data_IF_598308921947
#
_entry.id   IF_598308921947
#
_cell.length_a   1.000
_cell.length_b   1.000
_cell.length_c   1.000
_cell.angle_alpha   90.00
_cell.angle_beta   90.00
_cell.angle_gamma   90.00
#
_symmetry.space_group_name_H-M   'P 1'
#
loop_
_entity.id
_entity.type
_entity.pdbx_description
1 polymer ?
#
# COMPACT_ATOMS: atom_id res chain seq x y z
N UNK A 1 -20.90 -6.87 -19.43
CA UNK A 1 -19.74 -7.32 -19.25
C UNK A 1 -18.57 -6.62 -19.96
N UNK A 2 -17.44 -6.37 -19.20
CA UNK A 2 -16.29 -5.53 -20.11
C UNK A 2 -15.25 -6.46 -20.89
N UNK A 3 -15.63 -6.70 -21.91
CA UNK A 3 -14.44 -7.28 -23.08
C UNK A 3 -13.16 -7.02 -22.75
N UNK A 4 -12.93 -5.74 -22.98
CA UNK A 4 -11.76 -5.00 -23.13
C UNK A 4 -11.20 -5.59 -21.60
N UNK A 5 -10.97 -4.86 -20.38
CA UNK A 5 -11.30 -5.15 -19.44
C UNK A 5 -10.57 -7.09 -19.45
N UNK A 6 -11.21 -7.74 -19.52
CA UNK A 6 -11.27 -9.30 -19.76
C UNK A 6 -9.69 -9.55 -20.50
N UNK A 7 -9.89 -9.00 -21.70
CA UNK A 7 -8.80 -9.09 -22.80
C UNK A 7 -7.79 -9.13 -22.73
N UNK A 8 -7.32 -7.85 -21.60
CA UNK A 8 -6.49 -6.78 -20.69
C UNK A 8 -6.24 -7.89 -19.86
N UNK A 9 -6.76 -8.44 -18.79
CA UNK A 9 -6.04 -8.98 -17.96
C UNK A 9 -6.54 -10.51 -17.89
N UNK A 10 -6.41 -11.16 -19.04
CA UNK A 10 -6.17 -12.49 -19.07
C UNK A 10 -6.62 -13.06 -20.44
N UNK A 11 -6.49 -12.38 -21.54
CA UNK A 11 -6.51 -12.48 -22.91
C UNK A 11 -7.57 -13.46 -23.21
N UNK A 12 -8.73 -13.14 -22.53
CA UNK A 12 -9.79 -13.90 -22.69
C UNK A 12 -11.56 -13.10 -23.41
N UNK A 13 -11.89 -13.52 -23.84
CA UNK A 13 -13.50 -13.41 -24.55
C UNK A 13 -14.36 -13.99 -24.37
N UNK A 14 -15.67 -13.25 -24.06
CA UNK A 14 -16.64 -13.88 -23.91
C UNK A 14 -17.90 -13.77 -25.44
N UNK A 15 -18.01 -15.36 -25.54
CA UNK A 15 -18.80 -15.14 -26.80
C UNK A 15 -20.17 -15.68 -26.24
N UNK A 16 -21.53 -14.43 -26.41
CA UNK A 16 -22.92 -15.03 -26.29
C UNK A 16 -23.40 -16.69 -26.82
N UNK A 17 -24.48 -16.59 -26.09
CA UNK A 17 -25.20 -18.47 -26.27
C UNK A 17 -25.46 -17.84 -28.04
N UNK A 18 -25.13 -18.43 -29.25
CA UNK A 18 -25.64 -18.27 -30.34
C UNK A 18 -26.83 -18.93 -30.77
N UNK A 19 -27.21 -18.23 -31.92
CA UNK A 19 -28.45 -19.05 -32.67
C UNK A 19 -28.44 -19.94 -33.93
N UNK A 20 -26.95 -20.29 -34.06
CA UNK A 20 -26.66 -21.09 -35.16
C UNK A 20 -26.36 -20.08 -36.40
N UNK A 21 -26.11 -20.57 -37.23
CA UNK A 21 -26.34 -19.56 -38.67
C UNK A 21 -25.10 -19.70 -39.39
N UNK A 22 -23.82 -19.48 -39.06
CA UNK A 22 -22.71 -18.78 -39.27
C UNK A 22 -21.82 -19.89 -40.24
N UNK A 23 -21.28 -19.31 -41.23
CA UNK A 23 -21.31 -20.70 -42.45
C UNK A 23 -19.10 -20.30 -42.14
N UNK A 24 -18.42 -21.49 -42.49
CA UNK A 24 -17.36 -22.14 -42.18
C UNK A 24 -16.43 -20.43 -42.95
N UNK A 25 -17.24 -20.21 -44.32
CA UNK A 25 -16.21 -19.05 -44.69
C UNK A 25 -16.53 -17.71 -43.66
N UNK A 26 -17.34 -17.36 -43.00
CA UNK A 26 -17.90 -16.43 -42.33
C UNK A 26 -16.45 -16.29 -41.08
N UNK A 27 -16.91 -17.55 -40.35
CA UNK A 27 -15.96 -17.88 -39.16
C UNK A 27 -14.59 -17.69 -39.58
N UNK A 28 -13.92 -18.01 -40.76
CA UNK A 28 -12.54 -17.83 -41.22
C UNK A 28 -12.39 -16.25 -41.45
N UNK A 29 -13.10 -15.69 -42.34
CA UNK A 29 -13.06 -13.93 -42.29
C UNK A 29 -12.98 -13.22 -41.05
N UNK A 30 -13.94 -13.83 -39.94
CA UNK A 30 -13.36 -13.38 -38.37
C UNK A 30 -12.27 -13.62 -37.94
N UNK A 31 -11.91 -14.33 -38.15
CA UNK A 31 -10.18 -15.09 -37.50
C UNK A 31 -8.97 -14.34 -38.11
N UNK A 32 -9.37 -13.85 -39.71
CA UNK A 32 -8.40 -13.20 -40.77
C UNK A 32 -8.54 -11.77 -40.26
N UNK A 33 -9.83 -11.17 -39.71
CA UNK A 33 -9.53 -9.60 -39.49
C UNK A 33 -8.96 -9.71 -38.05
N UNK A 34 -8.96 -10.60 -37.02
CA UNK A 34 -8.49 -10.69 -35.76
C UNK A 34 -7.04 -11.04 -36.03
N UNK A 35 -6.46 -11.71 -36.80
CA UNK A 35 -5.27 -11.98 -37.34
C UNK A 35 -4.07 -10.81 -37.65
N UNK A 36 -5.08 -10.06 -38.41
CA UNK A 36 -4.13 -8.57 -38.78
C UNK A 36 -3.71 -7.80 -37.23
N UNK A 37 -4.35 -8.19 -36.02
CA UNK A 37 -3.85 -7.31 -35.09
C UNK A 37 -2.43 -8.84 -34.18
N UNK A 38 -2.01 -9.60 -34.86
CA UNK A 38 -1.14 -10.49 -34.47
C UNK A 38 -1.15 -11.53 -33.32
N UNK A 39 -2.80 -11.44 -33.14
CA UNK A 39 -3.42 -12.44 -32.37
C UNK A 39 -4.21 -14.03 -32.91
N UNK A 40 -4.28 -14.80 -32.33
CA UNK A 40 -5.23 -15.78 -32.74
C UNK A 40 -6.20 -16.52 -32.00
N UNK A 41 -7.22 -16.94 -32.68
CA UNK A 41 -8.21 -17.22 -31.50
C UNK A 41 -7.80 -18.71 -31.26
N UNK A 42 -8.15 -18.95 -30.29
CA UNK A 42 -8.08 -20.53 -29.70
C UNK A 42 -9.27 -21.47 -30.49
N UNK A 43 -9.14 -23.05 -30.77
CA UNK A 43 -9.49 -23.92 -31.26
C UNK A 43 -11.08 -23.67 -30.87
N UNK A 44 -11.61 -23.83 -29.23
CA UNK A 44 -12.41 -23.20 -28.88
C UNK A 44 -12.97 -22.63 -29.03
N UNK A 45 -12.74 -21.22 -29.27
CA UNK A 45 -13.10 -19.76 -29.47
C UNK A 45 -13.65 -19.73 -30.62
N UNK A 46 -12.64 -20.56 -31.47
CA UNK A 46 -13.19 -20.96 -33.05
C UNK A 46 -14.67 -21.67 -32.83
N UNK A 47 -14.59 -22.14 -32.15
CA UNK A 47 -16.10 -23.68 -32.37
C UNK A 47 -17.16 -22.56 -31.74
N UNK A 48 -17.21 -21.76 -30.82
CA UNK A 48 -17.96 -20.92 -30.28
C UNK A 48 -18.89 -19.97 -30.68
N UNK A 49 -17.40 -18.92 -31.68
CA UNK A 49 -18.09 -18.20 -32.70
C UNK A 49 -18.67 -18.82 -34.17
N UNK A 50 -18.50 -20.36 -34.08
CA UNK A 50 -19.65 -20.99 -35.01
C UNK A 50 -20.66 -20.74 -34.82
N UNK A 51 -21.21 -21.19 -33.26
CA UNK A 51 -22.31 -21.31 -33.22
C UNK A 51 -23.38 -19.77 -33.45
N UNK A 52 -22.58 -18.66 -33.61
CA UNK A 52 -23.40 -17.86 -34.15
C UNK A 52 -24.03 -17.66 -35.11
N UNK A 53 -25.35 -16.59 -35.23
CA UNK A 53 -25.83 -16.45 -36.66
C UNK A 53 -24.98 -15.38 -37.62
N UNK A 54 -24.78 -15.15 -38.61
CA UNK A 54 -24.01 -14.28 -39.50
C UNK A 54 -23.57 -12.64 -38.80
N UNK A 55 -25.03 -12.18 -38.65
CA UNK A 55 -25.52 -10.85 -37.99
C UNK A 55 -24.51 -10.91 -36.44
N UNK A 56 -24.80 -11.67 -35.69
CA UNK A 56 -24.27 -11.87 -34.29
C UNK A 56 -22.96 -11.64 -34.34
N UNK A 57 -22.01 -12.93 -35.31
CA UNK A 57 -20.49 -13.35 -35.79
C UNK A 57 -20.10 -11.70 -36.08
N UNK A 58 -20.70 -10.88 -36.83
CA UNK A 58 -20.45 -9.39 -37.37
C UNK A 58 -20.17 -8.38 -36.42
N UNK A 59 -21.20 -8.06 -34.91
CA UNK A 59 -21.09 -7.71 -34.18
C UNK A 59 -20.59 -8.30 -33.12
N UNK A 60 -20.27 -8.59 -33.11
CA UNK A 60 -19.29 -10.07 -32.20
C UNK A 60 -17.58 -9.53 -32.48
N UNK A 61 -17.38 -9.21 -33.88
CA UNK A 61 -16.52 -9.59 -34.38
C UNK A 61 -15.89 -8.12 -34.49
N UNK A 62 -16.90 -7.07 -34.83
CA UNK A 62 -16.91 -5.24 -34.56
C UNK A 62 -16.19 -5.12 -33.53
N UNK A 63 -17.10 -5.61 -32.35
CA UNK A 63 -16.60 -4.90 -30.83
C UNK A 63 -15.01 -5.58 -30.73
N UNK A 64 -14.82 -6.42 -30.95
CA UNK A 64 -13.27 -7.31 -30.40
C UNK A 64 -12.30 -6.96 -31.56
N UNK A 65 -12.40 -6.71 -32.68
CA UNK A 65 -11.70 -5.82 -33.96
C UNK A 65 -11.35 -4.36 -32.99
N UNK A 66 -12.91 -3.59 -32.76
CA UNK A 66 -12.51 -2.01 -31.99
C UNK A 66 -11.57 -2.26 -30.99
N UNK A 67 -11.87 -2.78 -29.89
CA UNK A 67 -10.70 -3.53 -28.70
C UNK A 67 -9.37 -3.61 -29.13
N UNK A 68 -9.55 -4.29 -30.34
CA UNK A 68 -7.74 -4.73 -30.47
C UNK A 68 -7.30 -3.64 -31.18
N UNK A 69 -7.98 -2.87 -32.36
CA UNK A 69 -7.08 -1.48 -32.54
C UNK A 69 -6.65 -0.87 -31.38
N UNK A 70 -7.70 -0.90 -30.21
CA UNK A 70 -7.45 0.36 -29.47
C UNK A 70 -6.45 0.03 -28.68
N UNK A 71 -5.99 -1.22 -28.11
CA UNK A 71 -4.83 -2.14 -27.69
C UNK A 71 -3.08 -1.85 -28.40
N UNK A 72 -3.68 -2.17 -29.68
CA UNK A 72 -2.34 -2.10 -30.67
C UNK A 72 -2.17 -0.76 -31.07
N UNK A 73 -2.61 0.31 -30.69
CA UNK A 73 -2.38 1.56 -30.96
C UNK A 73 -2.44 1.27 -32.09
N UNK A 74 -3.24 0.92 -32.98
CA UNK A 74 -3.85 0.95 -34.52
C UNK A 74 -5.05 2.21 -34.48
N UNK A 75 -5.13 2.62 -33.56
CA UNK A 75 -6.53 3.39 -33.82
C UNK A 75 -5.54 5.02 -33.56
N UNK A 76 -4.31 4.94 -33.57
CA UNK A 76 -3.54 6.15 -33.43
C UNK A 76 -2.93 6.00 -34.73
N UNK A 77 -3.42 7.14 -35.80
CA UNK A 77 -2.67 7.49 -36.74
C UNK A 77 -1.24 8.18 -36.52
N UNK A 78 0.01 7.49 -36.17
CA UNK A 78 1.34 7.61 -36.30
C UNK A 78 1.73 7.84 -37.91
N UNK A 79 1.97 9.59 -37.18
CA UNK A 79 3.07 9.95 -38.66
C UNK A 79 4.50 9.87 -38.07
N UNK A 80 5.56 9.31 -38.44
CA UNK A 80 7.04 9.13 -38.19
C UNK A 80 7.43 10.60 -38.78
N UNK A 81 8.30 10.89 -37.65
CA UNK A 81 9.07 11.97 -37.83
C UNK A 81 9.62 11.93 -39.04
N UNK A 82 10.47 11.02 -39.50
CA UNK A 82 11.45 10.82 -40.86
C UNK A 82 10.15 9.83 -41.56
N UNK A 83 9.56 10.31 -42.91
CA UNK A 83 8.83 9.75 -43.92
C UNK A 83 9.07 8.15 -44.12
N UNK A 84 9.80 8.45 -44.31
CA UNK A 84 11.58 7.32 -45.05
C UNK A 84 12.50 6.48 -43.89
N UNK A 85 11.74 6.62 -42.80
CA UNK A 85 12.86 5.62 -42.07
C UNK A 85 12.50 4.35 -42.43
N UNK A 86 13.47 3.82 -42.39
CA UNK A 86 15.04 3.90 -41.65
C UNK A 86 16.38 4.17 -42.33
N UNK A 87 15.51 4.19 -43.92
CA UNK A 87 16.90 5.28 -44.88
C UNK A 87 17.01 6.38 -44.74
N UNK A 88 15.66 7.16 -44.11
CA UNK A 88 16.32 8.56 -44.67
C UNK A 88 17.07 9.01 -43.31
N UNK A 89 17.23 8.19 -42.37
CA UNK A 89 17.82 8.72 -41.44
C UNK A 89 19.52 7.88 -41.29
N UNK A 90 19.60 6.64 -42.08
CA UNK A 90 20.76 6.03 -42.72
C UNK A 90 21.82 7.11 -43.41
N UNK A 91 21.06 7.86 -44.08
CA UNK A 91 21.70 8.45 -44.99
C UNK A 91 22.19 10.08 -44.73
N UNK A 92 21.32 10.65 -43.76
CA UNK A 92 21.23 11.75 -42.83
C UNK A 92 22.92 11.79 -42.27
N UNK A 93 23.54 13.14 -41.84
CA UNK A 93 24.31 13.09 -41.14
C UNK A 93 23.76 13.56 -39.89
N UNK A 94 24.73 13.43 -38.74
CA UNK A 94 24.43 13.40 -37.33
C UNK A 94 23.64 15.20 -37.21
N UNK A 95 24.71 16.09 -37.81
CA UNK A 95 24.50 17.51 -37.77
C UNK A 95 22.99 17.69 -38.00
N UNK A 96 22.24 17.30 -39.52
CA UNK A 96 20.92 17.18 -39.77
C UNK A 96 20.34 16.72 -39.22
N UNK A 97 20.81 15.06 -38.28
CA UNK A 97 19.20 14.78 -37.31
C UNK A 97 18.96 15.78 -36.41
N UNK A 98 20.47 16.21 -35.94
CA UNK A 98 20.44 17.18 -34.62
C UNK A 98 19.16 18.31 -34.97
N UNK A 99 19.78 19.21 -35.83
CA UNK A 99 18.79 20.41 -36.80
C UNK A 99 17.58 19.98 -36.99
N UNK A 100 17.25 18.72 -37.38
CA UNK A 100 15.71 18.88 -37.56
C UNK A 100 15.15 18.23 -36.36
N UNK A 101 15.59 17.71 -35.18
CA UNK A 101 15.15 17.32 -33.72
C UNK A 101 14.68 18.58 -33.32
N UNK A 102 16.02 19.90 -33.11
CA UNK A 102 15.75 21.02 -32.61
C UNK A 102 14.88 22.19 -33.35
N UNK A 103 14.88 21.82 -34.72
CA UNK A 103 13.73 22.60 -35.32
C UNK A 103 12.43 21.96 -35.32
N UNK A 104 12.30 20.76 -35.07
CA UNK A 104 10.78 20.10 -34.67
C UNK A 104 10.36 20.43 -33.13
N UNK A 105 11.24 19.92 -32.26
CA UNK A 105 10.93 20.49 -30.95
C UNK A 105 10.12 22.52 -30.26
N UNK A 106 10.97 23.04 -31.60
CA UNK A 106 11.14 24.18 -31.36
C UNK A 106 9.74 25.35 -32.19
N UNK A 107 9.41 24.32 -32.73
CA UNK A 107 8.26 24.63 -33.63
C UNK A 107 7.07 23.79 -34.41
N UNK A 108 7.03 22.26 -33.88
CA UNK A 108 6.39 20.89 -34.12
C UNK A 108 6.74 21.13 -35.82
N UNK A 109 7.40 21.41 -36.45
CA UNK A 109 7.28 21.32 -37.87
C UNK A 109 7.57 19.70 -38.09
N UNK A 110 6.78 19.26 -39.17
CA UNK A 110 7.19 17.79 -39.77
C UNK A 110 7.92 18.26 -40.83
N UNK A 111 8.93 16.66 -40.97
CA UNK A 111 9.21 16.94 -42.31
C UNK A 111 8.40 16.64 -43.34
N UNK A 112 8.43 16.77 -45.18
CA UNK A 112 7.06 16.49 -45.89
C UNK A 112 7.03 15.00 -46.06
N UNK A 113 6.15 14.30 -46.62
CA UNK A 113 5.85 13.12 -46.55
C UNK A 113 6.63 12.79 -47.99
N UNK A 114 7.21 11.10 -47.86
CA UNK A 114 7.65 10.68 -49.44
C UNK A 114 6.32 9.77 -49.81
N UNK A 115 6.77 9.65 -51.01
CA UNK A 115 5.60 8.95 -51.72
C UNK A 115 5.76 7.39 -51.63
N UNK A 116 6.72 6.89 -51.12
CA UNK A 116 7.32 5.49 -51.05
C UNK A 116 6.79 4.72 -50.32
N UNK A 117 5.52 3.44 -50.68
CA UNK A 117 5.52 2.30 -49.37
C UNK A 117 6.38 1.15 -49.06
N UNK A 118 6.19 1.62 -47.74
CA UNK A 118 7.09 0.97 -46.49
C UNK A 118 6.89 -0.68 -46.70
N UNK A 119 7.74 -1.26 -47.61
CA UNK A 119 7.92 -2.62 -47.08
C UNK A 119 7.48 -3.18 -45.94
N UNK A 120 6.13 -3.92 -45.83
CA UNK A 120 5.88 -4.69 -44.62
C UNK A 120 7.24 -5.11 -43.33
N UNK A 121 7.35 -4.53 -42.49
CA UNK A 121 8.40 -4.73 -41.65
C UNK A 121 8.64 -6.09 -41.29
N UNK A 122 9.65 -6.58 -41.82
CA UNK A 122 10.03 -8.42 -41.72
C UNK A 122 8.90 -9.33 -41.62
N UNK A 123 8.26 -10.01 -42.75
CA UNK A 123 7.60 -11.22 -42.86
C UNK A 123 8.06 -12.56 -42.10
N UNK A 124 7.55 -12.04 -40.58
CA UNK A 124 7.30 -13.38 -39.96
C UNK A 124 5.95 -13.43 -39.27
N UNK A 125 5.06 -14.22 -39.56
CA UNK A 125 3.56 -14.20 -38.94
C UNK A 125 3.73 -14.60 -37.31
N UNK A 126 4.63 -13.48 -36.88
CA UNK A 126 4.91 -13.74 -35.20
C UNK A 126 3.07 -13.66 -34.97
N UNK A 127 2.42 -14.48 -34.44
CA UNK A 127 1.88 -14.68 -33.20
C UNK A 127 2.06 -14.56 -31.84
N UNK A 128 1.87 -13.44 -31.02
CA UNK A 128 2.40 -13.22 -29.96
C UNK A 128 1.31 -13.90 -29.05
N UNK A 129 -0.04 -14.03 -29.27
CA UNK A 129 -1.02 -14.27 -28.34
C UNK A 129 -2.30 -15.06 -28.96
N UNK A 130 -2.41 -15.93 -28.54
CA UNK A 130 -3.54 -16.64 -28.26
C UNK A 130 -5.38 -16.08 -27.37
N UNK A 131 -6.16 -15.77 -28.11
CA UNK A 131 -7.14 -15.54 -27.99
C UNK A 131 -8.02 -16.91 -26.95
N UNK A 132 -8.55 -17.13 -25.93
CA UNK A 132 -9.48 -17.80 -25.27
C UNK A 132 -10.38 -17.55 -24.97
N UNK A 133 -11.66 -18.30 -25.18
CA UNK A 133 -13.31 -18.14 -24.14
C UNK A 133 -12.78 -18.18 -22.92
N UNK A 134 -13.53 -17.11 -22.14
CA UNK A 134 -13.82 -16.46 -20.95
C UNK A 134 -15.13 -16.74 -20.46
N UNK A 135 -15.61 -17.50 -19.33
CA UNK A 135 -17.15 -17.15 -18.51
C UNK A 135 -17.20 -16.27 -17.99
N UNK A 136 -18.62 -15.66 -17.41
CA UNK A 136 -18.48 -14.78 -16.50
C UNK A 136 -18.19 -14.76 -14.74
N UNK A 137 -18.26 -16.15 -14.75
CA UNK A 137 -17.63 -16.21 -13.61
C UNK A 137 -15.64 -16.05 -13.25
N UNK A 138 -14.98 -16.33 -14.44
CA UNK A 138 -13.54 -15.80 -14.93
C UNK A 138 -13.50 -14.54 -14.79
N UNK A 139 -14.97 -14.01 -15.42
CA UNK A 139 -14.69 -12.35 -15.05
C UNK A 139 -14.76 -11.58 -13.94
N UNK A 140 -15.76 -12.34 -13.59
CA UNK A 140 -16.03 -11.62 -11.91
C UNK A 140 -15.01 -12.05 -11.06
N UNK A 141 -14.38 -13.51 -11.06
CA UNK A 141 -12.78 -13.42 -10.07
C UNK A 141 -11.67 -12.38 -10.74
N UNK A 142 -12.06 -11.41 -11.28
CA UNK A 142 -11.48 -10.53 -11.66
C UNK A 142 -10.94 -9.11 -10.61
N UNK A 143 -11.78 -9.18 -9.77
CA UNK A 143 -12.40 -8.12 -9.18
C UNK A 143 -11.68 -8.34 -7.58
N UNK A 144 -11.21 -9.86 -7.00
CA UNK A 144 -11.19 -9.69 -5.93
C UNK A 144 -9.41 -9.85 -5.58
N UNK A 145 -8.83 -10.17 -6.22
CA UNK A 145 -7.54 -10.11 -6.38
C UNK A 145 -7.10 -8.79 -6.62
N UNK A 146 -7.81 -7.79 -7.11
CA UNK A 146 -7.53 -6.31 -7.62
C UNK A 146 -8.14 -5.86 -5.51
N UNK A 147 -9.08 -5.99 -5.66
CA UNK A 147 -9.65 -5.45 -4.15
C UNK A 147 -8.38 -5.94 -2.83
N UNK A 148 -8.14 -7.37 -3.28
CA UNK A 148 -7.43 -7.82 -1.64
C UNK A 148 -5.87 -7.06 -1.60
N UNK A 149 -5.01 -6.73 -3.15
CA UNK A 149 -4.34 -6.09 -2.65
C UNK A 149 -3.65 -5.43 -1.99
N UNK A 150 -2.34 -5.66 -1.16
CA UNK A 150 -1.76 -5.32 -0.28
C UNK A 150 -0.47 -3.38 -0.52
N UNK A 151 -0.89 -3.57 -2.14
CA UNK A 151 -0.34 -2.13 -2.44
C UNK A 151 -0.98 -1.18 -3.26
N UNK A 152 -0.93 -0.21 -3.18
CA UNK A 152 -1.43 0.90 -3.78
C UNK A 152 -2.39 0.31 -5.17
N UNK A 153 -3.40 0.66 -6.18
CA UNK A 153 -3.51 0.55 -7.25
C UNK A 153 -3.19 1.69 -8.24
N UNK A 154 -2.92 1.11 -9.25
CA UNK A 154 -2.25 2.39 -10.09
C UNK A 154 -4.17 2.99 -10.72
N UNK A 155 -4.03 4.13 -11.98
CA UNK A 155 -5.28 4.05 -12.06
C UNK A 155 -6.09 3.87 -12.74
N UNK A 156 -5.35 2.78 -13.53
CA UNK A 156 -6.08 1.97 -14.54
C UNK A 156 -6.71 0.46 -13.78
N UNK A 157 -6.50 0.13 -12.74
CA UNK A 157 -6.72 -0.86 -11.64
C UNK A 157 -8.09 -0.20 -10.97
N UNK A 158 -7.67 1.33 -10.51
CA UNK A 158 -8.72 2.15 -9.64
C UNK A 158 -10.45 2.24 -10.89
N UNK A 159 -9.70 2.44 -11.70
CA UNK A 159 -10.97 2.70 -13.20
C UNK A 159 -11.77 1.13 -12.75
N UNK A 160 -10.99 -0.18 -12.89
CA UNK A 160 -11.11 -1.30 -12.91
C UNK A 160 -12.28 -1.55 -11.63
N UNK A 161 -11.79 -0.75 -10.61
CA UNK A 161 -12.78 -1.48 -9.63
C UNK A 161 -13.54 -0.76 -9.61
N UNK A 162 -13.97 0.60 -9.77
CA UNK A 162 -14.97 1.43 -10.02
C UNK A 162 -16.06 0.96 -11.04
N UNK A 163 -15.53 0.35 -12.46
CA UNK A 163 -16.36 -0.40 -13.45
C UNK A 163 -17.22 -1.25 -12.96
N UNK A 164 -16.21 -2.08 -11.83
CA UNK A 164 -17.48 -3.71 -10.73
C UNK A 164 -17.85 -2.92 -10.43
N UNK A 165 -18.01 -1.96 -9.37
CA UNK A 165 -19.13 -1.87 -8.48
C UNK A 165 -20.49 -0.63 -9.44
N UNK A 166 -19.49 0.12 -9.80
CA UNK A 166 -21.10 0.78 -10.90
C UNK A 166 -21.85 -0.27 -12.34
N UNK A 167 -21.07 -1.16 -12.41
CA UNK A 167 -21.91 -2.39 -13.46
C UNK A 167 -22.91 -3.28 -12.72
N UNK A 168 -22.31 -4.06 -11.46
CA UNK A 168 -22.06 -4.78 -10.67
C UNK A 168 -23.51 -4.37 -9.53
N UNK A 169 -23.21 -3.12 -9.11
CA UNK A 169 -23.92 -2.35 -8.37
C UNK A 169 -24.34 -2.69 -7.04
N UNK A 170 -25.60 -3.10 -6.26
CA UNK A 170 -25.88 -4.10 -5.03
C UNK A 170 -25.11 -5.65 -5.45
N UNK A 171 -25.13 -6.24 -6.19
CA UNK A 171 -24.67 -7.76 -6.51
C UNK A 171 -23.12 -7.30 -6.78
N UNK A 172 -22.46 -6.43 -6.38
CA UNK A 172 -20.93 -6.25 -5.96
C UNK A 172 -20.77 -7.02 -4.85
N UNK A 173 -21.09 -6.53 -3.68
CA UNK A 173 -20.74 -7.35 -2.71
C UNK A 173 -20.85 -8.94 -2.69
N UNK A 174 -21.28 -9.59 -3.57
CA UNK A 174 -21.02 -11.07 -3.66
C UNK A 174 -19.63 -10.99 -4.26
N UNK A 175 -18.80 -10.59 -4.69
CA UNK A 175 -17.40 -10.41 -5.38
C UNK A 175 -16.63 -9.95 -4.58
N UNK A 176 -17.11 -8.76 -3.67
CA UNK A 176 -15.75 -8.65 -2.76
C UNK A 176 -15.68 -9.78 -1.55
N UNK A 177 -14.04 -9.61 -1.28
CA UNK A 177 -13.68 -10.42 0.02
C UNK A 177 -14.13 -10.05 0.93
N UNK A 178 -14.29 -10.98 2.03
CA UNK A 178 -14.55 -10.98 3.80
C UNK A 178 -13.87 -9.36 4.14
N UNK A 179 -12.69 -9.73 3.20
CA UNK A 179 -11.34 -8.39 4.56
C UNK A 179 -10.77 -7.66 3.08
N UNK A 180 -10.79 -6.46 3.22
CA UNK A 180 -9.91 -5.22 2.08
C UNK A 180 -8.50 -5.07 2.76
N UNK A 181 -7.18 -5.74 2.61
CA UNK A 181 -6.19 -5.39 3.65
C UNK A 181 -5.88 -3.82 3.52
N UNK A 182 -5.73 -3.70 2.73
CA UNK A 182 -5.12 -2.14 2.16
C UNK A 182 -5.96 -0.80 2.52
N UNK A 183 -5.80 0.31 3.20
CA UNK A 183 -6.59 1.56 3.50
C UNK A 183 -6.98 2.42 2.34
N UNK A 184 -6.27 2.52 1.67
CA UNK A 184 -6.27 3.26 -0.26
C UNK A 184 -7.40 2.34 -0.66
N UNK A 185 -7.10 0.93 -0.91
CA UNK A 185 -8.58 0.25 -1.57
C UNK A 185 -9.41 0.59 -0.74
N UNK A 186 -9.71 0.52 0.40
CA UNK A 186 -11.23 0.69 1.16
C UNK A 186 -11.43 1.66 1.19
N UNK A 187 -11.04 2.93 1.21
CA UNK A 187 -11.35 4.17 0.44
C UNK A 187 -12.09 4.44 -1.06
N UNK A 188 -11.13 4.14 -1.91
CA UNK A 188 -11.52 3.79 -3.47
C UNK A 188 -12.83 2.73 -3.28
N UNK A 189 -13.02 1.66 -2.59
CA UNK A 189 -14.47 0.92 -2.59
C UNK A 189 -15.39 1.79 -2.21
N UNK A 190 -15.36 2.22 -1.14
CA UNK A 190 -16.18 2.97 0.06
C UNK A 190 -16.59 3.90 -1.13
N UNK A 191 -15.89 4.88 -1.45
CA UNK A 191 -16.10 5.77 -2.57
C UNK A 191 -17.07 5.42 -3.62
N UNK A 192 -16.28 4.54 -4.30
CA UNK A 192 -17.15 3.98 -5.31
C UNK A 192 -18.75 3.29 -5.00
N UNK A 193 -18.61 2.66 -3.96
CA UNK A 193 -20.13 2.31 -3.17
C UNK A 193 -21.11 3.18 -2.82
N UNK A 194 -20.83 4.24 -2.34
CA UNK A 194 -21.27 5.64 -1.68
C UNK A 194 -21.84 6.46 -3.32
N UNK A 195 -21.46 6.06 -4.51
CA UNK A 195 -21.56 6.51 -5.46
C UNK A 195 -22.82 5.96 -6.32
N UNK A 196 -22.41 4.48 -6.33
CA UNK A 196 -23.28 3.43 -7.31
C UNK A 196 -23.61 2.56 -6.56
N UNK A 197 -24.11 3.03 -5.40
CA UNK A 197 -24.98 1.49 -4.72
C UNK A 197 -25.11 2.72 -3.44
N UNK A 198 -26.02 3.53 -3.60
CA UNK A 198 -26.69 4.84 -2.78
C UNK A 198 -27.75 4.25 -1.78
N UNK A 199 -28.13 3.77 -0.52
CA UNK A 199 -29.09 3.29 -0.14
C UNK A 199 -29.35 2.19 0.36
N UNK A 200 -28.37 1.05 -0.36
CA UNK A 200 -28.22 -0.44 0.06
C UNK A 200 -27.47 -0.60 1.92
N UNK A 201 -28.45 -0.66 2.61
CA UNK A 201 -27.60 -1.01 4.09
C UNK A 201 -25.99 -1.13 4.28
N UNK A 202 -25.63 -2.26 3.25
CA UNK A 202 -24.94 -2.84 3.11
C UNK A 202 -23.58 -2.17 3.08
N UNK A 203 -23.74 -0.85 2.65
CA UNK A 203 -22.29 0.00 2.36
C UNK A 203 -22.91 0.93 3.56
N UNK A 204 -23.46 0.93 4.38
CA UNK A 204 -23.01 1.50 5.79
C UNK A 204 -22.32 0.71 6.49
N UNK A 205 -22.69 -0.59 6.79
CA UNK A 205 -22.06 -1.79 7.24
C UNK A 205 -20.29 -1.94 6.70
N UNK A 206 -20.12 -1.85 5.45
CA UNK A 206 -18.97 -1.68 4.41
C UNK A 206 -17.93 -0.16 5.75
N UNK A 207 -18.97 0.64 5.49
CA UNK A 207 -17.67 1.87 6.12
C UNK A 207 -17.32 1.60 7.00
N UNK A 208 -18.86 1.52 8.10
CA UNK A 208 -18.05 1.23 9.32
C UNK A 208 -17.27 0.13 10.15
N UNK A 209 -17.41 -0.71 9.10
CA UNK A 209 -16.30 -1.80 9.56
C UNK A 209 -14.57 -1.55 8.91
N UNK A 210 -14.88 -0.35 7.91
CA UNK A 210 -13.33 -0.24 7.00
C UNK A 210 -12.63 0.89 7.23
N UNK A 211 -13.39 2.18 7.76
CA UNK A 211 -13.00 3.25 7.98
C UNK A 211 -12.81 3.41 9.74
N UNK A 212 -11.58 3.36 9.76
CA UNK A 212 -11.43 3.45 11.34
C UNK A 212 -10.55 4.82 11.71
N UNK A 213 -9.97 5.35 11.23
CA UNK A 213 -9.59 6.51 11.80
C UNK A 213 -9.63 8.03 10.70
N UNK A 214 -9.06 9.24 11.26
CA UNK A 214 -9.64 10.18 10.84
C UNK A 214 -8.89 10.23 9.33
N UNK A 215 -7.57 10.39 9.33
CA UNK A 215 -7.07 10.06 7.46
C UNK A 215 -7.92 8.61 6.97
N UNK A 216 -8.80 8.04 7.48
CA UNK A 216 -9.64 6.80 6.28
C UNK A 216 -10.98 7.61 5.90
N UNK A 217 -11.10 8.88 7.15
CA UNK A 217 -12.41 9.67 6.49
C UNK A 217 -11.49 10.99 5.21
N UNK A 218 -10.81 10.95 5.75
CA UNK A 218 -10.05 11.87 4.39
C UNK A 218 -9.91 11.42 3.43
N UNK A 219 -9.10 10.33 2.91
CA UNK A 219 -9.08 9.25 2.15
C UNK A 219 -10.32 9.02 1.59
N UNK A 220 -11.75 8.86 1.81
CA UNK A 220 -12.96 8.40 1.70
C UNK A 220 -13.42 9.74 0.59
N UNK A 221 -13.14 10.88 1.33
CA UNK A 221 -13.40 12.35 1.26
C UNK A 221 -12.73 12.86 -0.19
N UNK A 222 -11.20 12.51 -0.27
CA UNK A 222 -10.21 12.33 -1.79
C UNK A 222 -10.75 11.27 -2.80
N UNK A 223 -10.92 10.33 -2.77
CA UNK A 223 -11.69 9.11 -3.03
C UNK A 223 -13.20 9.71 -3.89
N UNK A 224 -13.68 10.32 -2.96
CA UNK A 224 -15.39 10.76 -3.30
C UNK A 224 -14.93 11.65 -4.36
N UNK A 225 -14.23 12.62 -4.38
CA UNK A 225 -13.88 14.17 -5.48
C UNK A 225 -12.78 13.54 -6.76
N UNK A 226 -12.33 12.37 -6.82
CA UNK A 226 -11.29 12.04 -7.76
C UNK A 226 -9.83 11.97 -7.82
N UNK A 227 -9.70 12.19 -6.05
CA UNK A 227 -8.36 12.63 -5.78
C UNK A 227 -7.32 11.42 -5.87
N UNK A 228 -5.92 11.54 -5.59
CA UNK A 228 -5.00 10.67 -4.91
C UNK A 228 -5.19 9.88 -3.91
N UNK A 229 -5.51 8.81 -3.30
CA UNK A 229 -5.97 8.00 -2.08
C UNK A 229 -4.72 7.97 -1.17
N UNK A 230 -3.35 7.61 -1.84
CA UNK A 230 -2.39 8.20 -1.18
C UNK A 230 -2.09 9.37 -0.21
N UNK A 231 -3.37 10.39 -0.26
CA UNK A 231 -2.51 11.60 0.20
C UNK A 231 -0.81 12.07 -0.20
N UNK A 232 -0.45 11.24 -0.97
CA UNK A 232 0.91 11.80 -1.30
C UNK A 232 1.08 13.10 -1.89
N UNK A 233 0.17 13.37 -3.06
CA UNK A 233 -0.37 14.54 -3.63
C UNK A 233 -0.89 16.07 -2.73
N UNK A 234 -0.58 16.89 -2.45
CA UNK A 234 -1.15 17.84 -1.55
C UNK A 234 -2.19 18.59 -2.42
N UNK A 235 -2.65 18.37 -3.75
CA UNK A 235 -3.82 19.25 -4.73
C UNK A 235 -5.24 18.98 -4.77
N UNK A 236 -5.56 17.76 -3.94
CA UNK A 236 -6.80 17.61 -3.87
C UNK A 236 -7.36 18.61 -3.70
N UNK A 237 -8.74 19.43 -4.71
CA UNK A 237 -9.68 20.17 -4.74
C UNK A 237 -10.98 18.91 -4.60
N UNK A 238 -11.90 19.44 -2.85
CA UNK A 238 -12.80 18.91 -2.91
C UNK A 238 -13.94 19.52 -4.09
N UNK A 239 -14.87 19.07 -4.62
CA UNK A 239 -15.96 19.42 -5.65
C UNK A 239 -16.86 19.45 -3.96
N UNK A 240 -17.85 20.15 -4.80
CA UNK A 240 -19.31 20.71 -3.64
C UNK A 240 -19.70 19.25 -3.52
N UNK A 241 -20.44 18.71 -2.39
CA UNK A 241 -20.88 17.36 -1.57
C UNK A 241 -22.65 18.12 -1.36
N UNK A 242 -23.29 17.18 -1.93
CA UNK A 242 -24.85 16.84 -1.20
C UNK A 242 -24.56 16.85 -0.10
N UNK A 243 -25.92 17.41 1.04
CA UNK A 243 -26.70 17.04 2.11
C UNK A 243 -25.46 15.88 2.81
N UNK A 244 -26.18 14.59 2.09
CA UNK A 244 -26.54 13.63 2.63
C UNK A 244 -24.50 13.08 2.83
N UNK A 245 -23.85 13.11 1.88
CA UNK A 245 -22.92 12.74 1.83
C UNK A 245 -21.79 13.88 2.76
N UNK A 246 -21.86 14.93 3.05
CA UNK A 246 -21.51 15.97 4.22
C UNK A 246 -21.95 15.24 5.54
N UNK A 247 -23.16 14.53 5.85
CA UNK A 247 -23.62 14.15 6.74
C UNK A 247 -23.06 13.05 7.58
N UNK A 248 -22.55 11.86 6.11
CA UNK A 248 -22.26 10.87 6.51
C UNK A 248 -20.67 10.76 6.85
N UNK A 249 -19.93 11.76 5.87
CA UNK A 249 -18.47 12.08 6.28
C UNK A 249 -18.37 12.74 8.32
N UNK A 250 -19.45 13.30 7.69
CA UNK A 250 -19.42 14.07 9.62
C UNK A 250 -19.63 12.96 10.90
N UNK A 251 -20.82 11.88 10.71
CA UNK A 251 -21.23 11.07 11.10
C UNK A 251 -20.00 9.56 11.63
N UNK A 252 -18.76 9.74 10.52
CA UNK A 252 -17.66 8.78 10.29
C UNK A 252 -17.05 9.53 11.09
N UNK A 253 -16.34 10.60 10.92
CA UNK A 253 -15.63 10.96 11.51
C UNK A 253 -15.88 11.42 13.42
N UNK A 254 -17.07 11.84 13.79
CA UNK A 254 -17.25 12.07 15.03
C UNK A 254 -17.60 10.83 15.68
N UNK A 255 -17.91 9.63 14.80
CA UNK A 255 -17.35 8.26 15.84
C UNK A 255 -16.03 7.85 16.09
N UNK A 256 -14.95 8.57 15.60
CA UNK A 256 -13.91 7.95 15.65
C UNK A 256 -13.12 8.56 17.30
N UNK A 257 -12.83 7.40 18.06
CA UNK A 257 -12.29 8.41 19.16
C UNK A 257 -10.65 9.46 19.00
N UNK A 258 -10.34 10.30 19.91
CA UNK A 258 -9.47 10.86 19.87
C UNK A 258 -9.16 11.55 18.27
N UNK A 259 -10.09 11.23 17.28
CA UNK A 259 -9.83 12.08 15.81
C UNK A 259 -9.05 13.11 15.93
N UNK A 260 -8.87 14.68 16.61
CA UNK A 260 -8.44 15.47 16.55
C UNK A 260 -7.17 15.50 16.56
N UNK A 261 -6.10 14.43 16.82
CA UNK A 261 -4.66 14.26 16.93
C UNK A 261 -4.41 13.93 15.12
N UNK A 262 -5.29 12.97 15.08
CA UNK A 262 -5.09 12.49 13.55
C UNK A 262 -5.53 13.69 12.41
N UNK A 263 -6.46 14.64 12.43
CA UNK A 263 -7.17 15.43 12.10
C UNK A 263 -5.98 16.53 12.06
N UNK A 264 -4.88 17.13 13.08
CA UNK A 264 -4.19 17.94 13.04
C UNK A 264 -2.87 17.40 12.49
N UNK A 265 -2.65 15.83 12.45
CA UNK A 265 -1.84 14.82 11.01
C UNK A 265 -1.80 16.10 9.63
N UNK A 266 -2.64 16.02 9.35
CA UNK A 266 -3.28 16.42 8.07
C UNK A 266 -3.87 17.92 8.11
N UNK A 267 -3.94 18.71 9.02
CA UNK A 267 -4.77 20.06 9.42
C UNK A 267 -5.12 21.01 8.08
N UNK A 268 -4.22 21.30 7.20
CA UNK A 268 -4.14 22.03 5.73
C UNK A 268 -5.34 21.44 5.01
N UNK A 269 -5.35 19.80 4.43
CA UNK A 269 -6.41 19.26 4.32
C UNK A 269 -7.72 18.94 4.64
N UNK A 270 -7.77 18.99 6.07
CA UNK A 270 -9.27 19.41 6.95
C UNK A 270 -9.62 20.36 6.87
N UNK A 271 -8.74 21.83 6.40
CA UNK A 271 -9.73 23.09 6.74
C UNK A 271 -9.65 23.25 5.02
N UNK A 272 -9.44 22.89 3.91
CA UNK A 272 -9.95 22.91 2.60
C UNK A 272 -11.15 21.63 2.42
N UNK A 273 -11.43 20.54 2.96
CA UNK A 273 -12.49 19.62 3.02
C UNK A 273 -13.61 20.64 3.90
N UNK A 274 -13.31 21.04 5.07
CA UNK A 274 -14.46 21.53 6.24
C UNK A 274 -14.79 22.92 5.08
N UNK A 275 -14.02 23.58 4.35
CA UNK A 275 -14.91 24.63 3.70
C UNK A 275 -16.54 24.11 2.82
N UNK A 276 -15.95 22.08 2.35
CA UNK A 276 -17.13 22.05 1.75
C UNK A 276 -18.13 21.01 1.96
N UNK A 277 -17.43 20.74 3.43
CA UNK A 277 -18.52 20.03 4.60
C UNK A 277 -19.32 20.66 5.68
N UNK A 278 -19.10 22.08 5.53
CA UNK A 278 -19.43 23.03 6.72
C UNK A 278 -20.33 22.12 8.05
N UNK A 279 -18.85 21.47 8.63
CA UNK A 279 -19.19 21.10 10.17
C UNK A 279 -20.49 21.81 11.31
N UNK A 280 -20.22 23.41 10.99
CA UNK A 280 -21.35 23.88 11.82
C UNK A 280 -22.45 23.59 11.59
N UNK A 281 -22.85 23.42 10.37
CA UNK A 281 -24.40 23.66 9.82
C UNK A 281 -25.26 22.13 11.00
N UNK A 282 -24.01 21.40 11.37
CA UNK A 282 -24.34 20.36 12.15
C UNK A 282 -23.92 19.78 13.37
N UNK A 283 -23.30 20.79 14.30
CA UNK A 283 -22.75 21.41 15.69
C UNK A 283 -23.59 20.02 16.24
N UNK A 284 -24.90 20.53 16.62
CA UNK A 284 -25.92 19.77 16.94
C UNK A 284 -25.67 18.14 17.30
N UNK A 285 -25.16 17.59 16.08
CA UNK A 285 -25.57 16.07 15.68
C UNK A 285 -24.08 15.93 15.91
N UNK A 286 -22.84 16.25 15.59
CA UNK A 286 -21.87 15.83 15.38
C UNK A 286 -20.56 16.72 15.81
N UNK A 287 -20.84 17.06 17.17
CA UNK A 287 -19.99 17.79 18.02
C UNK A 287 -18.28 17.45 18.25
N UNK A 288 -18.24 16.26 18.26
CA UNK A 288 -16.67 15.66 17.88
C UNK A 288 -16.28 15.82 16.93
N UNK A 289 -16.79 15.93 15.95
CA UNK A 289 -16.07 16.14 14.70
C UNK A 289 -16.09 17.68 14.17
N UNK A 290 -17.17 18.04 14.62
CA UNK A 290 -16.92 19.88 14.99
C UNK A 290 -15.56 20.67 15.61
N UNK A 291 -15.59 19.88 16.87
CA UNK A 291 -14.47 19.76 17.71
C UNK A 291 -12.22 19.92 17.00
N UNK A 292 -12.79 18.67 16.43
CA UNK A 292 -11.83 18.19 15.72
C UNK A 292 -11.05 19.27 14.55
N UNK A 293 -12.25 19.53 14.11
CA UNK A 293 -11.99 20.49 12.68
C UNK A 293 -11.79 21.93 13.06
N UNK A 294 -12.35 22.66 14.59
CA UNK A 294 -11.99 23.76 14.47
C UNK A 294 -10.76 23.95 15.00
N UNK A 295 -10.39 22.40 16.06
CA UNK A 295 -9.19 22.77 16.07
C UNK A 295 -7.96 23.03 15.81
N UNK A 296 -8.37 22.34 14.22
CA UNK A 296 -7.44 22.43 13.11
C UNK A 296 -7.53 23.92 12.41
N UNK A 297 -8.46 24.73 12.45
CA UNK A 297 -8.82 25.55 12.04
C UNK A 297 -7.83 26.93 12.53
N UNK A 298 -8.10 26.71 14.46
CA UNK A 298 -7.85 27.74 15.01
C UNK A 298 -6.06 27.62 15.62
N UNK A 299 -5.34 26.59 14.35
CA UNK A 299 -4.38 25.85 14.89
C UNK A 299 -4.04 25.81 16.18
N UNK A 300 -5.02 25.25 17.09
CA UNK A 300 -5.13 24.99 18.45
C UNK A 300 -4.94 23.44 18.68
N UNK A 301 -3.62 22.78 18.62
CA UNK A 301 -3.13 21.73 18.81
C UNK A 301 -3.36 21.12 20.16
N UNK A 302 -4.39 20.02 21.03
CA UNK A 302 -4.19 19.73 21.87
C UNK A 302 -2.54 19.03 21.84
N UNK A 303 -2.56 18.58 23.37
CA UNK A 303 -1.03 17.86 23.99
C UNK A 303 -1.58 16.65 23.19
N UNK A 304 -0.57 16.41 21.67
CA UNK A 304 -0.31 15.10 21.65
C UNK A 304 -0.35 13.96 22.30
N UNK A 305 -0.33 12.84 22.22
CA UNK A 305 -0.38 11.54 22.83
C UNK A 305 1.62 11.84 22.90
N UNK A 306 2.34 11.86 22.30
CA UNK A 306 3.73 12.22 22.07
C UNK A 306 4.43 13.34 23.10
N UNK A 307 3.20 14.26 22.93
CA UNK A 307 3.85 15.69 24.04
C UNK A 307 3.03 15.20 25.21
N UNK A 308 2.21 14.74 25.63
CA UNK A 308 2.04 14.62 26.96
C UNK A 308 3.11 13.13 27.43
N UNK A 309 3.65 12.42 26.69
CA UNK A 309 4.78 11.36 27.37
C UNK A 309 5.61 11.95 27.58
N UNK A 310 6.20 12.58 26.70
CA UNK A 310 7.58 13.64 26.69
C UNK A 310 7.60 14.61 28.07
N UNK A 311 6.25 15.12 28.24
CA UNK A 311 6.09 16.02 29.39
C UNK A 311 6.41 14.98 30.67
N UNK A 312 5.57 14.02 31.03
CA UNK A 312 5.51 13.29 31.67
C UNK A 312 7.11 11.96 31.77
N UNK A 313 7.39 12.34 31.08
CA UNK A 313 8.90 11.66 31.21
C UNK A 313 10.15 12.49 31.33
N UNK A 314 9.93 13.82 30.80
CA UNK A 314 10.49 14.87 31.62
C UNK A 314 10.25 15.12 33.09
N UNK A 315 9.17 15.10 33.60
CA UNK A 315 8.91 15.07 34.83
C UNK A 315 9.12 14.29 35.85
N UNK A 316 9.44 13.06 35.38
CA UNK A 316 9.60 11.39 35.73
C UNK A 316 8.53 10.72 36.38
N UNK A 317 7.37 11.54 35.67
CA UNK A 317 6.33 10.69 36.54
C UNK A 317 6.10 9.46 35.63
N UNK A 318 6.74 8.76 35.91
CA UNK A 318 6.49 7.08 35.83
C UNK A 318 5.15 6.45 36.17
N UNK A 319 4.58 7.10 37.32
CA UNK A 319 3.52 6.13 37.78
C UNK A 319 1.98 7.29 36.67
N UNK A 320 1.98 8.07 36.25
CA UNK A 320 1.13 8.27 35.74
C UNK A 320 1.75 8.36 33.85
N UNK A 321 2.82 7.45 33.97
CA UNK A 321 2.94 7.71 32.52
C UNK A 321 2.87 6.20 32.00
N UNK A 322 2.94 5.15 32.69
CA UNK A 322 2.72 3.96 32.64
C UNK A 322 1.68 3.60 32.12
N UNK A 323 0.34 4.07 32.94
CA UNK A 323 -1.19 3.60 32.04
C UNK A 323 -1.71 4.30 30.91
N UNK A 324 -0.86 5.34 30.98
CA UNK A 324 -1.13 6.03 29.36
C UNK A 324 -0.59 4.80 28.48
N UNK A 325 1.22 5.05 28.49
CA UNK A 325 1.61 4.09 27.61
C UNK A 325 0.87 2.55 27.07
N UNK A 326 0.61 1.81 28.41
CA UNK A 326 -0.29 0.76 27.97
C UNK A 326 -1.44 0.70 27.05
N UNK A 327 -2.08 2.11 27.39
CA UNK A 327 -3.14 2.74 25.74
C UNK A 327 -3.02 2.56 24.41
N UNK A 328 -1.46 2.54 24.33
CA UNK A 328 -1.21 2.41 23.08
C UNK A 328 0.33 1.63 22.88
N UNK A 329 0.25 0.11 23.08
CA UNK A 329 1.63 -0.55 23.32
C UNK A 329 2.60 -0.89 22.32
N UNK A 330 2.45 -0.55 21.14
CA UNK A 330 3.64 -0.29 20.59
C UNK A 330 4.34 1.34 20.64
N UNK A 331 4.05 1.90 20.80
CA UNK A 331 4.56 2.95 21.71
C UNK A 331 4.98 3.17 22.76
N UNK A 332 4.41 2.17 23.66
CA UNK A 332 4.88 1.96 24.89
C UNK A 332 6.43 0.74 24.61
N UNK A 333 6.35 -0.21 23.76
CA UNK A 333 7.53 -0.99 23.22
C UNK A 333 8.68 -0.32 22.87
N UNK A 334 8.26 1.35 21.67
CA UNK A 334 9.41 2.05 21.51
C UNK A 334 10.01 2.80 22.68
N UNK A 335 9.30 2.91 23.71
CA UNK A 335 9.61 4.20 25.00
C UNK A 335 10.12 3.15 25.85
N UNK A 336 10.26 1.79 25.95
CA UNK A 336 10.34 1.26 26.73
C UNK A 336 11.78 1.19 27.70
N UNK A 337 12.82 1.59 27.02
CA UNK A 337 14.31 1.82 27.33
C UNK A 337 14.16 2.65 28.43
N UNK A 338 13.59 4.19 27.75
CA UNK A 338 13.70 5.91 28.09
C UNK A 338 12.99 5.28 29.63
N UNK A 339 11.41 4.94 29.93
CA UNK A 339 10.88 4.48 30.64
C UNK A 339 11.05 4.22 31.72
N UNK A 340 11.96 3.25 31.62
CA UNK A 340 12.65 1.93 32.95
C UNK A 340 14.10 2.55 33.37
N UNK A 341 14.53 4.02 32.42
CA UNK A 341 15.56 4.53 32.88
C UNK A 341 15.30 5.42 33.95
N UNK A 342 13.82 5.80 33.75
CA UNK A 342 13.41 7.34 34.20
C UNK A 342 12.81 6.73 35.55
N UNK A 343 12.56 5.29 35.58
CA UNK A 343 11.45 5.02 36.51
C UNK A 343 12.57 4.63 37.88
N UNK A 344 11.46 4.93 39.07
CA UNK A 344 11.68 4.65 40.62
C UNK A 344 11.78 2.99 40.52
N UNK A 345 10.31 2.53 40.10
CA UNK A 345 10.32 1.30 40.25
C UNK A 345 10.33 0.25 39.06
N UNK A 346 11.29 -0.20 38.16
CA UNK A 346 11.60 -0.27 36.80
C UNK A 346 10.54 -1.62 37.04
N UNK A 347 10.32 -2.62 37.62
CA UNK A 347 9.77 -3.69 37.87
C UNK A 347 7.97 -3.90 37.57
N UNK A 348 7.66 -2.65 38.09
CA UNK A 348 6.10 -2.09 37.77
C UNK A 348 6.18 -1.88 36.24
N UNK A 349 7.02 -1.17 35.58
CA UNK A 349 6.86 -1.05 34.21
C UNK A 349 7.24 -2.03 33.18
N UNK A 350 8.13 -3.00 33.79
CA UNK A 350 8.00 -4.25 33.09
C UNK A 350 6.49 -5.36 33.07
N UNK A 351 6.07 -5.44 34.18
CA UNK A 351 4.65 -6.24 34.50
C UNK A 351 3.69 -5.56 33.18
N UNK A 352 3.99 -4.39 33.58
CA UNK A 352 2.47 -3.19 33.01
C UNK A 352 2.73 -3.62 30.85
N UNK A 353 4.20 -3.21 30.86
CA UNK A 353 4.54 -3.87 29.43
C UNK A 353 4.29 -5.06 29.03
N UNK A 354 4.31 -6.07 30.07
CA UNK A 354 4.33 -7.38 29.79
C UNK A 354 2.86 -8.17 29.53
N UNK A 355 1.54 -7.33 30.29
CA UNK A 355 0.07 -7.36 30.18
C UNK A 355 0.12 -6.81 28.94
N UNK A 356 0.41 -5.86 27.89
CA UNK A 356 0.40 -5.12 26.59
C UNK A 356 1.22 -6.02 25.42
N UNK A 357 1.93 -6.56 26.07
CA UNK A 357 2.61 -7.15 24.78
C UNK A 357 2.37 -7.86 23.81
N UNK A 358 1.56 -8.58 24.17
CA UNK A 358 0.58 -9.72 23.02
C UNK A 358 0.36 -8.47 22.07
N UNK A 359 -0.12 -7.54 21.74
CA UNK A 359 -0.68 -6.08 21.42
C UNK A 359 -0.36 -5.67 20.68
N UNK A 360 1.09 -5.47 20.53
CA UNK A 360 2.75 -5.58 19.89
C UNK A 360 2.48 -6.10 19.09
N UNK A 361 2.99 -5.46 17.38
CA UNK A 361 3.32 -5.80 16.20
C UNK A 361 4.83 -6.61 15.91
N UNK A 362 4.93 -7.56 15.98
CA UNK A 362 5.78 -8.18 15.53
C UNK A 362 7.33 -7.57 15.18
N UNK A 363 6.97 -6.77 14.26
CA UNK A 363 8.05 -5.89 13.98
C UNK A 363 8.55 -4.91 14.81
N UNK A 364 8.09 -4.29 15.74
CA UNK A 364 8.14 -3.35 16.31
C UNK A 364 8.70 -4.37 17.89
N UNK A 365 8.55 -5.29 18.10
CA UNK A 365 9.09 -6.28 19.08
C UNK A 365 10.46 -6.60 18.93
N UNK A 366 10.53 -7.41 17.13
CA UNK A 366 11.51 -7.25 17.42
C UNK A 366 12.84 -5.62 17.07
N UNK A 367 12.34 -4.92 16.72
CA UNK A 367 13.22 -3.55 16.64
C UNK A 367 13.17 -3.53 18.34
N UNK A 368 12.74 -3.93 19.08
CA UNK A 368 12.89 -4.02 20.69
C UNK A 368 13.86 -4.73 21.13
N UNK A 369 13.74 -5.70 20.56
CA UNK A 369 14.92 -6.96 20.59
C UNK A 369 15.96 -6.22 20.21
N UNK A 370 16.00 -6.08 19.15
CA UNK A 370 17.68 -5.01 18.38
C UNK A 370 18.07 -4.56 19.43
N UNK A 371 17.18 -3.29 19.92
CA UNK A 371 17.75 -2.16 20.79
C UNK A 371 17.99 -2.51 21.84
N UNK A 372 17.59 -3.95 22.86
CA UNK A 372 18.25 -4.50 23.99
C UNK A 372 19.23 -5.27 23.70
N UNK A 373 19.52 -5.99 22.60
CA UNK A 373 20.52 -6.62 22.36
C UNK A 373 21.68 -5.85 21.49
N UNK A 374 21.97 -4.46 21.52
CA UNK A 374 22.55 -3.84 20.99
C UNK A 374 23.84 -3.25 22.08
N UNK A 375 24.58 -3.40 22.23
CA UNK A 375 26.36 -3.12 22.86
C UNK A 375 25.73 -1.50 23.11
N UNK A 376 25.94 -0.98 24.41
CA UNK A 376 25.08 0.55 24.49
C UNK A 376 26.52 1.24 23.99
N UNK A 377 26.28 2.26 23.06
CA UNK A 377 27.62 2.95 23.19
C UNK A 377 27.97 3.95 24.24
N UNK A 378 29.16 4.37 24.68
CA UNK A 378 29.55 4.48 25.93
C UNK A 378 29.53 5.89 26.00
N UNK A 379 28.78 6.13 27.05
CA UNK A 379 28.50 7.78 27.32
C UNK A 379 29.85 8.88 26.72
N UNK A 380 29.04 9.96 25.81
CA UNK A 380 29.39 10.86 25.08
C UNK A 380 30.77 11.59 25.49
N UNK A 381 31.46 11.01 26.34
CA UNK A 381 32.57 11.95 26.98
C UNK A 381 34.10 11.80 26.41
N UNK A 382 34.39 11.46 25.20
CA UNK A 382 35.54 12.16 24.87
C UNK A 382 34.87 11.87 23.06
N UNK A 383 34.28 12.73 22.89
CA UNK A 383 34.81 13.46 21.17
C UNK A 383 34.72 14.89 21.13
N UNK A 384 36.13 15.67 21.08
CA UNK A 384 36.28 16.54 20.53
C UNK A 384 37.39 16.41 20.07
N UNK A 385 36.72 16.44 18.45
CA UNK A 385 37.52 17.15 17.29
C UNK A 385 37.87 18.47 17.08
N UNK A 386 38.37 19.60 17.62
CA UNK A 386 38.81 20.18 17.29
C UNK A 386 39.00 20.36 15.69
N UNK A 387 38.67 21.32 14.93
CA UNK A 387 38.78 21.46 13.92
C UNK A 387 39.98 22.31 13.30
N UNK A 388 41.07 21.22 12.28
CA UNK A 388 41.85 22.09 11.46
C UNK A 388 42.31 20.97 10.16
N UNK A 389 42.27 21.22 9.23
CA UNK A 389 42.87 20.22 8.07
C UNK A 389 44.35 20.48 7.77
N UNK A 390 45.42 20.03 7.52
CA UNK A 390 46.55 19.78 7.05
C UNK A 390 47.38 18.95 7.10
N UNK A 391 47.74 18.65 6.20
CA UNK A 391 48.89 16.93 5.43
C UNK A 391 49.93 16.90 6.21
N UNK A 392 50.58 15.57 6.73
CA UNK A 392 51.72 15.18 6.79
C UNK A 392 52.07 13.88 7.77
N UNK A 393 52.80 12.90 7.64
CA UNK A 393 54.28 12.24 7.29
C UNK A 393 53.45 11.44 8.96
N UNK A 394 53.93 9.61 8.78
CA UNK A 394 54.09 9.22 10.02
C UNK A 394 55.30 9.55 11.36
N UNK A 395 54.60 9.61 12.28
CA UNK A 395 55.74 8.65 13.36
C UNK A 395 55.40 8.26 14.66
N UNK A 396 55.95 7.44 15.11
CA UNK A 396 55.71 6.44 16.31
C UNK A 396 55.73 7.24 17.80
N UNK A 397 55.36 6.88 18.51
CA UNK A 397 55.86 7.26 19.80
C UNK A 397 54.63 7.42 20.98
N UNK A 398 54.87 6.13 22.07
CA UNK A 398 54.16 5.02 23.62
C UNK A 398 54.37 6.58 24.33
N UNK A 399 53.95 6.56 25.58
CA UNK A 399 52.80 6.21 26.41
C UNK A 399 52.48 7.11 27.32
N UNK A 400 51.43 6.94 28.44
CA UNK A 400 51.27 7.26 29.60
C UNK A 400 49.93 8.05 30.14
N UNK A 401 49.17 8.39 31.02
CA UNK A 401 49.27 7.10 32.23
C UNK A 401 47.91 7.49 32.40
N UNK A 402 46.96 6.54 33.12
CA UNK A 402 45.51 6.32 33.98
C UNK A 402 45.50 7.02 35.57
N UNK A 403 44.53 7.95 35.16
CA UNK A 403 43.82 8.07 36.53
C UNK A 403 42.25 7.58 36.92
N UNK A 404 42.15 6.69 37.17
CA UNK A 404 40.66 6.15 37.36
C UNK A 404 40.24 6.94 38.47
N UNK A 405 38.53 7.13 38.86
CA UNK A 405 37.59 7.57 39.33
C UNK A 405 36.43 6.21 39.12
N UNK A 406 36.19 5.77 40.42
CA UNK A 406 35.14 5.30 40.13
C UNK A 406 33.68 5.85 40.02
N UNK A 407 32.68 5.31 38.96
CA UNK A 407 31.22 5.68 39.65
C UNK A 407 30.50 3.91 39.19
N UNK A 408 29.60 4.10 40.20
CA UNK A 408 29.21 2.58 40.41
C UNK A 408 28.18 2.03 39.79
N UNK A 409 27.99 0.47 39.27
CA UNK A 409 27.57 -0.72 38.83
C UNK A 409 26.48 -1.20 39.36
N UNK A 410 25.34 -1.16 39.18
CA UNK A 410 24.11 -1.89 39.45
C UNK A 410 23.09 -2.20 37.81
N UNK A 411 22.61 -3.65 37.65
CA UNK A 411 22.56 -4.71 38.18
C UNK A 411 22.10 -5.74 36.85
N UNK A 412 22.78 -7.13 37.12
CA UNK A 412 22.78 -7.83 35.44
C UNK A 412 21.24 -8.71 35.73
N UNK A 413 20.31 -8.65 36.56
CA UNK A 413 19.47 -9.38 36.52
C UNK A 413 17.80 -8.78 35.96
N UNK A 414 17.80 -7.43 35.86
CA UNK A 414 16.93 -6.95 34.87
C UNK A 414 16.96 -7.44 33.52
N UNK A 415 18.00 -7.21 32.70
CA UNK A 415 18.04 -7.85 31.50
C UNK A 415 17.43 -9.25 31.24
N UNK A 416 17.51 -10.20 32.69
CA UNK A 416 17.23 -11.40 32.20
C UNK A 416 15.98 -11.63 32.23
N UNK A 417 15.32 -10.71 33.47
CA UNK A 417 13.78 -10.69 33.06
C UNK A 417 12.95 -10.20 31.59
N UNK A 418 13.62 -8.90 31.24
CA UNK A 418 13.17 -8.47 30.09
C UNK A 418 13.26 -9.44 28.80
N UNK A 419 14.14 -10.27 28.84
CA UNK A 419 14.46 -10.90 27.93
C UNK A 419 13.28 -12.13 28.19
N UNK A 420 12.88 -13.01 29.49
CA UNK A 420 11.90 -14.35 30.20
C UNK A 420 10.49 -13.01 29.48
N UNK A 421 10.20 -12.55 29.93
CA UNK A 421 9.08 -11.59 29.74
C UNK A 421 8.49 -11.55 27.70
N UNK A 422 9.63 -11.25 27.27
CA UNK A 422 9.80 -11.68 25.97
C UNK A 422 10.13 -12.95 24.87
N UNK A 423 10.64 -13.40 25.58
CA UNK A 423 10.54 -15.43 25.40
C UNK A 423 8.97 -15.57 25.27
N UNK A 424 8.50 -15.45 26.26
CA UNK A 424 6.67 -16.12 27.00
C UNK A 424 5.83 -15.47 26.24
N UNK A 425 5.81 -13.92 25.50
CA UNK A 425 5.04 -13.69 24.71
C UNK A 425 5.52 -13.79 23.28
N UNK A 426 7.16 -14.30 23.03
CA UNK A 426 7.08 -14.98 21.99
C UNK A 426 6.57 -16.28 21.23
N UNK A 427 6.68 -17.67 22.48
CA UNK A 427 6.22 -18.85 22.44
C UNK A 427 4.36 -19.20 22.53
N UNK A 428 4.06 -18.07 22.67
CA UNK A 428 2.12 -18.06 22.73
C UNK A 428 1.84 -17.79 21.71
N UNK A 429 2.43 -16.74 20.36
CA UNK A 429 2.13 -16.45 19.40
C UNK A 429 2.24 -17.93 18.24
N UNK A 430 3.30 -18.44 18.16
CA UNK A 430 3.78 -19.39 17.86
C UNK A 430 2.69 -20.83 17.99
N UNK A 431 2.33 -21.39 18.95
CA UNK A 431 1.66 -22.00 19.49
C UNK A 431 -0.17 -21.88 19.23
N UNK A 432 -0.67 -20.79 18.75
CA UNK A 432 -2.41 -20.19 17.84
C UNK A 432 -1.78 -20.78 16.42
N UNK A 433 -1.46 -20.98 15.35
CA UNK A 433 -1.44 -20.43 14.36
C UNK A 433 -0.86 -21.93 13.60
N UNK A 434 -0.69 -23.35 14.59
CA UNK A 434 -0.92 -24.39 13.81
C UNK A 434 -2.19 -25.40 14.43
N UNK A 435 -3.12 -25.92 14.43
CA UNK A 435 -3.82 -26.48 14.63
C UNK A 435 -4.28 -27.40 13.41
N UNK A 436 -3.37 -27.75 12.40
CA UNK A 436 -4.07 -28.41 11.58
C UNK A 436 -2.85 -29.16 10.91
N UNK A 437 -1.94 -30.14 11.49
CA UNK A 437 -1.18 -31.14 10.43
C UNK A 437 -0.86 -32.12 11.78
N UNK A 438 -1.11 -33.29 11.74
CA UNK A 438 -0.61 -34.75 12.73
C UNK A 438 0.06 -35.37 12.10
N UNK A 439 1.47 -35.37 12.65
CA UNK A 439 2.35 -36.82 12.44
C UNK A 439 3.18 -36.71 11.49
N UNK A 440 4.45 -36.64 11.36
CA UNK A 440 5.33 -37.63 11.77
C UNK A 440 6.96 -36.64 11.64
N UNK A 441 7.50 -37.34 12.72
CA UNK A 441 9.13 -37.67 12.96
C UNK A 441 9.76 -36.70 13.10
N UNK A 442 10.32 -36.74 14.29
CA UNK A 442 11.96 -36.64 14.52
C UNK A 442 12.75 -35.38 15.07
N UNK A 443 13.13 -35.34 16.04
CA UNK A 443 14.17 -34.49 16.80
C UNK A 443 14.65 -33.22 16.46
N UNK A 444 14.10 -32.53 16.76
CA UNK A 444 14.33 -31.24 16.89
C UNK A 444 13.74 -30.12 17.55
N UNK A 445 13.19 -30.59 18.52
CA UNK A 445 12.51 -29.88 19.86
C UNK A 445 12.95 -29.71 21.27
N UNK A 446 14.06 -29.92 21.80
CA UNK A 446 14.62 -30.18 22.81
C UNK A 446 16.14 -29.76 23.08
N UNK A 447 16.70 -28.98 21.82
CA UNK A 447 17.99 -28.42 22.19
C UNK A 447 17.57 -26.96 22.54
N UNK A 448 16.98 -25.86 22.84
CA UNK A 448 16.74 -24.77 23.20
C UNK A 448 16.67 -24.69 24.41
N UNK A 449 16.67 -25.84 25.44
CA UNK A 449 16.08 -25.78 26.76
C UNK A 449 17.59 -25.84 28.03
N UNK A 450 18.58 -26.89 27.25
CA UNK A 450 19.77 -27.26 28.07
C UNK A 450 20.54 -26.56 28.27
N UNK A 451 21.09 -25.45 26.74
CA UNK A 451 21.64 -24.78 26.86
C UNK A 451 22.30 -23.40 27.99
N UNK A 452 21.11 -22.89 28.71
CA UNK A 452 21.20 -22.11 29.87
C UNK A 452 21.66 -22.22 30.97
N UNK A 453 22.04 -23.52 31.25
CA UNK A 453 22.23 -24.13 32.81
C UNK A 453 23.64 -23.96 32.78
N UNK A 454 24.33 -24.00 31.92
CA UNK A 454 26.28 -24.72 31.72
C UNK A 454 26.40 -23.79 31.23
N UNK A 455 26.47 -22.03 31.52
CA UNK A 455 27.35 -21.46 31.65
C UNK A 455 27.45 -20.34 32.59
N UNK A 456 26.70 -21.08 33.93
CA UNK A 456 26.75 -20.20 35.30
C UNK A 456 28.02 -20.65 36.43
N UNK A 457 28.75 -21.68 36.10
CA UNK A 457 29.63 -22.51 37.14
C UNK A 457 31.22 -22.76 36.22
N UNK A 458 31.63 -21.68 36.40
CA UNK A 458 33.17 -21.47 36.16
C UNK A 458 33.88 -20.38 36.38
N UNK A 459 34.20 -20.01 37.94
CA UNK A 459 35.24 -19.75 38.43
C UNK A 459 35.04 -19.35 39.71
N UNK A 460 35.38 -19.88 40.87
CA UNK A 460 35.94 -19.66 42.53
C UNK A 460 36.75 -20.68 42.48
N UNK A 461 37.78 -20.10 42.56
CA UNK A 461 39.09 -20.88 42.93
C UNK A 461 39.08 -22.17 43.82
N UNK A 462 40.67 -22.30 43.03
CA UNK A 462 41.58 -23.34 43.86
C UNK A 462 42.16 -22.73 45.13
N UNK A 463 41.81 -22.67 46.67
CA UNK A 463 42.86 -22.91 47.54
C UNK A 463 42.68 -24.18 48.59
N UNK A 464 42.97 -25.04 49.17
CA UNK A 464 43.60 -25.57 50.34
C UNK A 464 43.64 -27.15 50.00
N UNK A 465 44.71 -27.94 50.45
CA UNK A 465 44.57 -29.48 51.05
C UNK A 465 45.07 -30.26 49.49
#
# INVERSE_FOLDING_TARGET
MNQELFLRRRSKVHVPMGTGGATRAQVASAIREVAAFRCVLSETLIEQIGMLSPTELKHWLHGIVEILRRRSGAHVHHRPFYPDFPEQVLRATEAELYLNAVIHYLTLRRLPPTEESRPPLLEGNFIHWVIEPGSVHEFESLLEPLVSSRTSLSEEETADVVWFVREYKSDVFRLLPEAIPFREIRAQVGGALILHVAGDARVDAFLERNVETATDVLRLAVALSGGDVSLATATTRFKAMKRSMRRLLLRLLDSIPNATEDVMRNAERWKRLAEVLHPGDYADKYPRALDAITAARRDEAPATFGSRVETLLAQRDIATLTPLLQSRPGEFARRLDVSLRRATNPEAVLDAFEAVATQVSSPVLLQLLAQVRAPRPLSPARLHPKRRIRQGLWHQGSPRTSHRRSVGSRSPNLRKRACNAFCIAAATRSLFHRSRITRIQGAAGAACIVEIATYAGARQSVAYA
#
